data_IF_195608977250
#
_entry.id   IF_195608977250
#
_cell.length_a   1.000
_cell.length_b   1.000
_cell.length_c   1.000
_cell.angle_alpha   90.00
_cell.angle_beta   90.00
_cell.angle_gamma   90.00
#
_symmetry.space_group_name_H-M   'P 1'
#
loop_
_entity.id
_entity.type
_entity.pdbx_description
1 polymer ?
#
# COMPACT_ATOMS: atom_id res chain seq x y z
N UNK A 1 8.21 -43.07 13.29
CA UNK A 1 8.45 -41.99 12.29
C UNK A 1 8.72 -40.84 13.17
N UNK A 2 9.95 -39.91 12.42
CA UNK A 2 10.29 -38.71 13.18
C UNK A 2 9.68 -37.77 12.43
N UNK A 3 9.00 -37.13 12.88
CA UNK A 3 8.37 -35.83 12.21
C UNK A 3 9.80 -34.60 11.77
N UNK A 4 10.19 -34.28 10.50
CA UNK A 4 11.06 -33.50 10.46
C UNK A 4 11.43 -32.15 10.94
N UNK A 5 12.58 -31.48 11.92
CA UNK A 5 12.75 -30.68 12.32
C UNK A 5 12.31 -29.25 11.46
N UNK A 6 11.55 -28.54 12.00
CA UNK A 6 11.44 -27.37 11.31
C UNK A 6 12.71 -26.76 11.01
N UNK A 7 12.89 -26.20 10.05
CA UNK A 7 14.14 -25.33 9.62
C UNK A 7 14.05 -23.88 9.92
N UNK A 8 14.95 -23.34 10.73
CA UNK A 8 14.68 -21.80 10.81
C UNK A 8 15.56 -21.45 9.97
N UNK A 9 14.55 -21.03 8.84
CA UNK A 9 15.02 -19.93 7.45
C UNK A 9 15.45 -19.08 8.04
N UNK A 10 16.79 -19.05 8.22
CA UNK A 10 17.64 -17.27 8.64
C UNK A 10 17.49 -16.74 7.56
N UNK A 11 16.35 -15.76 7.69
CA UNK A 11 16.46 -14.52 6.49
C UNK A 11 17.34 -13.66 6.97
N UNK A 12 18.55 -13.38 6.28
CA UNK A 12 19.40 -12.27 6.59
C UNK A 12 18.98 -11.17 5.84
N UNK A 13 19.36 -10.02 7.28
CA UNK A 13 19.41 -8.88 7.11
C UNK A 13 18.00 -7.79 6.34
N UNK A 14 17.04 -8.21 5.80
CA UNK A 14 16.03 -7.74 5.30
C UNK A 14 15.21 -7.28 6.89
N UNK A 15 14.91 -6.12 7.02
CA UNK A 15 13.51 -5.82 7.35
C UNK A 15 12.37 -5.77 7.14
N UNK A 16 11.75 -6.97 8.02
CA UNK A 16 10.85 -7.39 7.40
C UNK A 16 9.94 -6.63 7.15
N UNK A 17 9.27 -6.35 5.90
CA UNK A 17 8.21 -5.97 5.51
C UNK A 17 7.06 -6.40 6.12
N UNK A 18 6.50 -5.74 7.58
CA UNK A 18 4.87 -6.27 7.68
C UNK A 18 4.23 -6.35 6.17
N UNK A 19 3.59 -7.85 6.14
CA UNK A 19 3.04 -7.83 4.86
C UNK A 19 2.01 -6.88 4.48
N UNK A 20 0.88 -6.50 5.69
CA UNK A 20 0.38 -5.12 6.00
C UNK A 20 0.52 -4.37 6.92
N UNK A 21 0.43 -3.14 6.74
CA UNK A 21 0.42 -2.22 8.08
C UNK A 21 -0.96 -1.66 7.67
N UNK A 22 -1.93 -1.36 9.16
CA UNK A 22 -2.71 -0.81 8.78
C UNK A 22 -2.31 0.81 9.82
N UNK A 23 -2.99 1.52 9.49
CA UNK A 23 -3.24 2.94 10.02
C UNK A 23 -4.91 3.55 10.08
N UNK A 24 -4.53 3.92 10.95
CA UNK A 24 -6.04 4.34 11.34
C UNK A 24 -5.85 6.00 10.92
N UNK A 25 -6.91 6.04 9.86
CA UNK A 25 -6.59 7.43 9.14
C UNK A 25 -8.52 7.76 9.01
N UNK A 26 -8.65 8.77 10.15
CA UNK A 26 -10.00 9.73 10.00
C UNK A 26 -10.84 9.56 9.04
N UNK A 27 -9.77 10.35 8.17
CA UNK A 27 -10.14 10.67 6.78
C UNK A 27 -9.30 9.85 5.70
N UNK A 28 -9.34 10.10 4.49
CA UNK A 28 -8.34 9.61 3.18
C UNK A 28 -7.56 10.95 2.90
N UNK A 29 -8.06 12.18 3.26
CA UNK A 29 -7.31 13.28 3.03
C UNK A 29 -5.78 13.56 4.30
N UNK A 30 -6.22 13.42 5.42
CA UNK A 30 -5.69 12.62 6.23
C UNK A 30 -4.16 11.91 5.92
N UNK A 31 -4.86 10.67 5.49
CA UNK A 31 -3.76 9.17 5.01
C UNK A 31 -2.77 10.32 3.90
N UNK A 32 -3.67 11.18 2.81
CA UNK A 32 -2.52 11.92 1.71
C UNK A 32 -1.97 12.76 2.23
N UNK A 33 -1.89 13.82 3.75
CA UNK A 33 -1.38 14.51 4.44
C UNK A 33 -0.25 13.56 4.91
N UNK A 34 -0.41 12.84 5.56
CA UNK A 34 0.92 12.18 6.10
C UNK A 34 1.51 11.41 4.66
N UNK A 35 1.29 10.95 3.55
CA UNK A 35 1.98 10.64 2.68
C UNK A 35 2.89 11.78 1.76
N UNK A 36 2.39 13.13 2.04
CA UNK A 36 2.69 14.22 1.76
C UNK A 36 3.99 14.65 2.40
N UNK A 37 3.55 14.55 4.01
CA UNK A 37 4.95 14.75 5.26
C UNK A 37 5.94 13.50 4.92
N UNK A 38 5.95 12.61 3.82
CA UNK A 38 6.62 11.59 4.06
C UNK A 38 7.69 12.16 3.40
N UNK A 39 7.82 12.88 2.08
CA UNK A 39 8.67 13.59 1.41
C UNK A 39 9.05 12.45 0.77
N UNK A 40 8.28 11.69 0.21
CA UNK A 40 9.17 10.68 -0.72
C UNK A 40 9.83 11.04 -1.79
N UNK A 41 11.01 11.00 -2.52
CA UNK A 41 11.45 11.78 -3.68
C UNK A 41 11.14 11.21 -5.06
N UNK A 42 10.32 12.37 -5.60
CA UNK A 42 9.75 11.88 -7.21
C UNK A 42 8.45 11.17 -7.01
N UNK A 43 7.67 10.89 -5.83
CA UNK A 43 6.50 10.24 -5.77
C UNK A 43 5.55 10.94 -5.97
N UNK A 44 4.35 10.51 -6.80
CA UNK A 44 2.98 10.53 -6.94
C UNK A 44 2.05 10.31 -6.16
N UNK A 45 0.91 10.33 -6.42
CA UNK A 45 -0.33 10.12 -5.67
C UNK A 45 -1.44 9.64 -6.50
N UNK A 46 -1.71 8.63 -6.69
CA UNK A 46 -3.35 8.55 -7.49
C UNK A 46 -4.22 8.36 -6.40
N UNK A 47 -5.27 8.66 -6.44
CA UNK A 47 -6.46 8.08 -5.41
C UNK A 47 -7.33 7.59 -6.63
N UNK A 48 -8.14 6.47 -6.46
CA UNK A 48 -9.28 6.13 -7.11
C UNK A 48 -10.12 5.16 -6.57
N UNK A 49 -11.50 5.04 -6.83
CA UNK A 49 -12.25 3.97 -6.43
C UNK A 49 -12.04 2.61 -6.67
N UNK A 50 -12.26 2.05 -5.59
CA UNK A 50 -12.27 0.40 -6.33
C UNK A 50 -13.71 -0.12 -6.89
N UNK A 51 -14.04 -0.44 -7.87
CA UNK A 51 -15.06 -0.64 -8.47
C UNK A 51 -15.56 -2.37 -7.93
N UNK A 52 -14.43 -3.07 -8.21
CA UNK A 52 -14.54 -4.48 -7.37
C UNK A 52 -13.92 -4.57 -5.81
N UNK A 53 -13.18 -3.42 -5.41
CA UNK A 53 -12.41 -3.38 -4.33
C UNK A 53 -13.46 -3.33 -2.92
N UNK A 54 -14.18 -4.42 -2.11
CA UNK A 54 -14.26 -4.02 -1.04
C UNK A 54 -14.05 -4.42 0.15
N UNK A 55 -14.38 -3.76 1.21
CA UNK A 55 -13.54 -3.77 2.21
C UNK A 55 -14.07 -5.34 3.45
N UNK A 56 -13.39 -6.09 3.64
CA UNK A 56 -13.82 -7.71 4.07
C UNK A 56 -15.22 -7.64 5.07
N UNK A 57 -14.67 -6.35 6.19
CA UNK A 57 -15.44 -6.51 7.25
C UNK A 57 -16.57 -5.74 7.54
N UNK A 58 -16.92 -4.48 6.38
CA UNK A 58 -17.89 -3.68 6.32
C UNK A 58 -18.61 -3.67 4.92
N UNK A 59 -18.30 -4.16 3.73
CA UNK A 59 -18.81 -4.91 2.48
C UNK A 59 -19.11 -3.37 1.56
N UNK A 60 -18.56 -2.54 2.15
CA UNK A 60 -18.13 -0.85 1.13
C UNK A 60 -17.16 -0.89 0.13
N UNK A 61 -17.07 0.21 -0.84
CA UNK A 61 -16.39 0.30 -1.75
C UNK A 61 -15.19 0.89 -1.23
N UNK A 62 -13.95 0.10 -1.36
CA UNK A 62 -12.50 0.61 -0.82
C UNK A 62 -11.98 1.96 -1.98
N UNK A 63 -10.95 2.89 -1.52
CA UNK A 63 -10.24 3.44 -1.81
C UNK A 63 -9.10 3.13 -2.68
N UNK A 64 -8.64 3.28 -3.51
CA UNK A 64 -7.25 2.80 -3.38
C UNK A 64 -6.44 4.05 -3.83
N UNK A 65 -4.97 4.22 -3.09
CA UNK A 65 -4.22 5.45 -3.18
C UNK A 65 -2.84 4.65 -3.73
N UNK A 66 -2.78 4.96 -4.61
CA UNK A 66 -1.29 4.62 -5.40
C UNK A 66 -0.33 5.68 -5.33
N UNK A 67 0.85 5.25 -4.47
CA UNK A 67 2.46 5.87 -4.35
C UNK A 67 3.51 5.70 -5.64
N UNK A 68 3.69 6.61 -6.32
CA UNK A 68 4.28 5.59 -7.35
C UNK A 68 5.54 6.85 -7.98
N UNK A 69 7.00 6.45 -8.41
CA UNK A 69 7.47 7.06 -9.10
C UNK A 69 7.07 6.71 -10.60
N UNK A 70 7.54 8.32 -11.46
CA UNK A 70 7.18 8.17 -12.77
C UNK A 70 8.82 8.12 -13.38
N UNK A 71 8.77 7.68 -14.34
CA UNK A 71 10.18 7.90 -15.53
C UNK A 71 9.85 7.81 -16.71
N UNK A 72 10.15 9.09 -17.28
CA UNK A 72 10.05 8.67 -18.43
C UNK A 72 11.25 8.38 -19.34
N UNK A 73 10.68 7.01 -20.07
CA UNK A 73 11.78 6.40 -20.99
C UNK A 73 11.96 7.04 -22.59
N UNK A 74 11.14 7.95 -22.76
CA UNK A 74 10.77 8.50 -24.17
C UNK A 74 9.80 9.47 -24.53
N UNK A 75 9.21 9.82 -25.37
CA UNK A 75 8.48 10.67 -26.16
C UNK A 75 6.93 9.86 -25.74
N UNK A 76 6.94 8.45 -25.53
CA UNK A 76 5.43 7.79 -25.56
C UNK A 76 5.42 6.66 -24.46
N UNK A 77 6.82 6.40 -23.78
CA UNK A 77 6.66 5.64 -22.68
C UNK A 77 6.83 5.94 -20.86
N UNK A 78 5.81 5.82 -20.48
CA UNK A 78 5.94 6.36 -18.87
C UNK A 78 6.28 5.30 -18.02
N UNK A 79 7.19 4.60 -17.47
CA UNK A 79 7.33 3.98 -16.70
C UNK A 79 6.88 4.32 -15.22
N UNK A 80 5.79 3.47 -14.60
CA UNK A 80 5.41 3.45 -13.10
C UNK A 80 5.66 2.69 -12.55
N UNK A 81 6.90 3.07 -10.94
CA UNK A 81 7.28 2.32 -10.26
C UNK A 81 6.60 2.28 -9.18
N UNK A 82 5.67 0.99 -8.86
CA UNK A 82 5.06 1.52 -7.53
C UNK A 82 5.29 1.24 -6.68
N UNK A 83 5.61 2.40 -5.65
CA UNK A 83 6.22 2.60 -4.28
C UNK A 83 5.26 1.61 -3.25
N UNK A 84 4.03 2.00 -2.91
CA UNK A 84 3.15 1.28 -2.11
C UNK A 84 2.01 1.55 -2.61
N UNK A 85 0.54 0.47 -2.18
CA UNK A 85 -0.70 0.71 -2.28
C UNK A 85 -1.59 0.76 -1.11
N UNK A 86 -1.85 1.65 -1.01
CA UNK A 86 -3.02 1.87 0.02
C UNK A 86 -4.30 1.53 0.06
N UNK A 87 -5.36 0.81 0.86
CA UNK A 87 -6.29 0.54 0.46
C UNK A 87 -7.39 1.01 1.65
N UNK A 88 -8.02 1.85 1.75
CA UNK A 88 -8.50 2.66 2.92
C UNK A 88 -10.62 2.40 2.57
N UNK A 89 -10.88 2.45 3.80
CA UNK A 89 -12.60 2.46 3.35
C UNK A 89 -13.14 3.58 4.29
N UNK A 90 -13.92 4.67 3.77
CA UNK A 90 -14.46 5.22 4.18
C UNK A 90 -15.74 5.46 5.49
N UNK A 91 -16.01 3.97 5.92
CA UNK A 91 -16.99 4.12 6.76
C UNK A 91 -16.17 3.63 7.51
N UNK A 92 -15.17 2.59 7.89
CA UNK A 92 -14.48 2.02 8.85
C UNK A 92 -13.10 2.77 9.46
N UNK A 93 -13.07 3.95 8.06
CA UNK A 93 -11.90 4.77 9.09
C UNK A 93 -10.49 4.58 8.86
N UNK A 94 -10.50 3.14 8.23
CA UNK A 94 -8.89 2.59 8.02
C UNK A 94 -8.11 2.26 7.45
N UNK A 95 -7.44 2.67 6.68
CA UNK A 95 -6.17 2.40 6.06
C UNK A 95 -5.22 0.94 5.81
N UNK A 96 -5.18 -0.08 4.95
CA UNK A 96 -4.08 -0.90 5.02
C UNK A 96 -3.28 -0.65 3.90
N UNK A 97 -1.82 -0.61 4.31
CA UNK A 97 -0.97 -1.20 2.99
C UNK A 97 -0.79 -2.47 3.22
N UNK A 98 -0.72 -2.69 1.42
CA UNK A 98 -0.45 -3.91 0.50
C UNK A 98 0.11 -4.84 0.12
N UNK A 99 1.53 -3.12 0.02
CA UNK A 99 2.60 -3.65 -0.73
C UNK A 99 3.77 -3.31 -0.16
#
# INVERSE_FOLDING_TARGET
>A
MAHPSRVKSKIAGGIPHMPFQEFTATTVEKLLEELKNAKIPGARVEVSTSEDGRHYACSKPLVNVLVYTSQSLGEEQEYKDLLALYQYCPDCKNAVRVL
#
